data_IF_215578941102
#
_entry.id   IF_215578941102
#
_cell.length_a   1.000
_cell.length_b   1.000
_cell.length_c   1.000
_cell.angle_alpha   90.00
_cell.angle_beta   90.00
_cell.angle_gamma   90.00
#
_symmetry.space_group_name_H-M   'P 1'
#
loop_
_entity.id
_entity.type
_entity.pdbx_description
1 polymer ?
#
# COMPACT_ATOMS: atom_id res chain seq x y z
N UNK A 1 9.01 -7.77 10.35
CA UNK A 1 7.43 -7.45 9.79
C UNK A 1 6.64 -7.09 10.96
N UNK A 2 5.95 -5.59 10.87
CA UNK A 2 4.84 -5.62 11.66
C UNK A 2 3.51 -6.46 10.91
N UNK A 3 3.02 -7.23 12.09
CA UNK A 3 2.17 -8.38 11.74
C UNK A 3 1.01 -7.28 11.08
N UNK A 4 0.44 -6.72 11.83
CA UNK A 4 -0.39 -5.87 11.07
C UNK A 4 -0.40 -5.03 9.68
N UNK A 5 0.48 -4.79 8.81
CA UNK A 5 0.96 -4.89 7.62
C UNK A 5 0.99 -6.05 6.44
N UNK A 6 1.23 -7.12 7.06
CA UNK A 6 1.26 -8.22 6.14
C UNK A 6 0.40 -8.13 5.24
N UNK A 7 -1.01 -8.52 5.41
CA UNK A 7 -2.06 -8.60 4.73
C UNK A 7 -2.17 -7.18 3.24
N UNK A 8 -1.85 -6.16 4.28
CA UNK A 8 -2.16 -5.07 3.55
C UNK A 8 -1.01 -4.91 2.30
N UNK A 9 0.30 -5.07 3.06
CA UNK A 9 1.28 -5.67 1.89
C UNK A 9 1.28 -6.84 0.46
N UNK A 10 0.90 -7.42 1.04
CA UNK A 10 0.25 -8.29 -0.06
C UNK A 10 -0.93 -8.14 -1.07
N UNK A 11 -1.66 -7.71 -0.52
CA UNK A 11 -3.13 -6.49 -1.17
C UNK A 11 -2.58 -5.70 -1.87
N UNK A 12 -1.17 -4.33 -1.67
CA UNK A 12 -1.02 -3.65 -2.28
C UNK A 12 -0.33 -3.72 -3.65
N UNK A 13 -0.07 -4.95 -3.00
CA UNK A 13 1.26 -5.81 -4.56
C UNK A 13 0.42 -6.53 -5.45
N UNK A 14 -0.47 -6.85 -5.07
CA UNK A 14 -1.95 -7.53 -5.84
C UNK A 14 -2.08 -6.32 -7.21
N UNK A 15 -3.07 -5.16 -6.45
CA UNK A 15 -3.93 -4.13 -6.91
C UNK A 15 -2.71 -3.82 -7.93
N UNK A 16 -1.53 -3.60 -7.22
CA UNK A 16 -0.42 -2.68 -8.23
C UNK A 16 -0.07 -3.66 -9.74
N UNK A 17 -0.08 -4.96 -9.68
CA UNK A 17 -0.06 -6.06 -10.89
C UNK A 17 -0.95 -5.90 -11.49
N UNK A 18 -2.30 -5.52 -11.50
CA UNK A 18 -3.65 -5.54 -11.51
C UNK A 18 -3.72 -4.33 -12.17
N UNK A 19 -3.04 -3.40 -12.00
CA UNK A 19 -3.02 -1.80 -12.48
C UNK A 19 -1.92 -1.80 -13.49
N UNK A 20 -1.05 -2.17 -13.79
CA UNK A 20 -0.27 -2.56 -14.40
C UNK A 20 -0.87 -2.96 -16.00
N UNK A 21 -1.55 -4.18 -16.01
CA UNK A 21 -1.97 -5.45 -16.61
C UNK A 21 -3.12 -4.56 -17.36
N UNK A 22 -4.14 -3.69 -16.40
CA UNK A 22 -4.97 -2.80 -17.09
C UNK A 22 -4.76 -1.69 -18.24
N UNK A 23 -3.45 -1.35 -17.77
CA UNK A 23 -2.94 -0.43 -18.14
C UNK A 23 -2.07 -0.91 -19.82
N UNK A 24 -1.62 -2.16 -19.51
CA UNK A 24 -0.83 -2.64 -20.90
C UNK A 24 -2.28 -2.98 -21.85
N UNK A 25 -3.22 -3.20 -21.23
CA UNK A 25 -4.84 -3.40 -22.41
C UNK A 25 -5.53 -1.73 -22.87
N UNK A 26 -4.46 -0.55 -22.83
CA UNK A 26 -5.02 0.37 -22.64
C UNK A 26 -6.24 0.60 -21.97
N UNK A 27 -6.95 0.04 -21.09
CA UNK A 27 -7.77 0.52 -19.95
C UNK A 27 -7.54 1.63 -19.34
N UNK A 28 -8.23 2.57 -18.86
CA UNK A 28 -7.89 3.62 -17.82
C UNK A 28 -8.79 3.14 -16.26
N UNK A 29 -7.75 2.97 -15.43
CA UNK A 29 -8.34 2.69 -14.24
C UNK A 29 -8.66 4.10 -13.12
N UNK A 30 -9.82 3.78 -12.38
CA UNK A 30 -9.86 4.99 -11.03
C UNK A 30 -8.66 4.85 -10.14
N UNK A 31 -8.36 6.57 -10.11
CA UNK A 31 -6.83 6.45 -9.10
C UNK A 31 -7.72 7.25 -8.11
N UNK A 32 -7.28 7.56 -6.62
CA UNK A 32 -6.60 6.69 -6.34
C UNK A 32 -7.35 5.46 -6.11
N UNK A 33 -6.74 4.17 -6.12
CA UNK A 33 -7.41 2.85 -5.63
C UNK A 33 -7.46 2.63 -4.22
N UNK A 34 -8.64 2.17 -4.26
CA UNK A 34 -9.18 2.02 -3.02
C UNK A 34 -9.21 0.78 -2.15
N UNK A 35 -8.24 0.50 -1.45
CA UNK A 35 -7.94 -0.95 -0.26
C UNK A 35 -8.65 -0.59 0.97
N UNK A 36 -9.78 -1.51 0.86
CA UNK A 36 -10.81 -1.68 2.14
C UNK A 36 -10.11 -2.51 3.02
N UNK A 37 -9.51 -1.79 4.31
CA UNK A 37 -8.68 -2.75 5.53
C UNK A 37 -9.94 -2.69 6.90
N UNK A 38 -10.23 -3.18 7.30
CA UNK A 38 -10.69 -3.69 8.81
C UNK A 38 -9.86 -3.21 9.79
N UNK A 39 -8.80 -3.99 9.54
CA UNK A 39 -7.81 -3.81 10.93
C UNK A 39 -6.88 -2.25 10.95
N UNK A 40 -7.87 -1.48 12.02
CA UNK A 40 -7.62 -0.33 12.70
C UNK A 40 -5.89 0.09 12.91
N UNK A 41 -5.38 -1.11 13.23
CA UNK A 41 -3.86 -0.66 13.67
C UNK A 41 -3.06 -0.61 12.36
N UNK A 42 -3.48 -1.03 11.17
CA UNK A 42 -2.92 -1.20 9.67
C UNK A 42 -2.80 0.16 9.24
N UNK A 43 -4.84 0.48 8.93
CA UNK A 43 -5.26 1.94 8.77
C UNK A 43 -4.40 3.18 9.26
N UNK A 44 -4.03 3.03 10.72
CA UNK A 44 -3.08 4.15 11.71
C UNK A 44 -1.61 4.14 11.12
N UNK A 45 -0.91 3.02 10.54
CA UNK A 45 0.15 2.96 10.37
C UNK A 45 0.24 3.51 8.58
N UNK A 46 -0.76 3.59 7.90
CA UNK A 46 -0.66 3.54 6.36
C UNK A 46 -0.91 5.12 6.48
N UNK A 47 -2.09 5.81 7.26
CA UNK A 47 -2.45 7.17 7.50
C UNK A 47 -1.35 7.87 8.29
N UNK A 48 -0.65 7.32 8.91
CA UNK A 48 0.20 8.24 10.42
C UNK A 48 1.37 8.88 9.75
N UNK A 49 2.35 9.33 10.46
CA UNK A 49 3.52 10.00 10.15
C UNK A 49 4.54 8.66 10.50
N UNK A 50 4.76 8.44 8.60
CA UNK A 50 5.99 7.95 8.25
C UNK A 50 7.66 7.66 8.87
N UNK A 51 7.39 7.51 10.53
CA UNK A 51 8.60 7.72 11.53
C UNK A 51 9.59 6.21 10.94
N UNK A 52 8.96 5.49 10.56
CA UNK A 52 9.07 3.90 10.58
C UNK A 52 9.44 3.93 8.85
N UNK A 53 9.11 4.47 7.77
CA UNK A 53 10.13 4.36 6.89
C UNK A 53 11.86 4.61 6.94
N UNK A 54 12.12 5.85 7.76
CA UNK A 54 13.60 6.08 8.76
C UNK A 54 14.00 4.73 9.27
N UNK A 55 14.05 4.14 9.64
CA UNK A 55 14.04 3.03 10.35
C UNK A 55 15.10 2.19 9.38
N UNK A 56 16.48 1.54 9.74
CA UNK A 56 17.30 0.95 8.93
C UNK A 56 16.97 -0.49 8.60
N UNK A 57 16.33 -1.58 9.18
CA UNK A 57 15.52 -2.83 9.16
C UNK A 57 14.51 -2.78 8.92
N UNK A 58 13.36 -2.14 8.49
CA UNK A 58 12.13 -1.81 8.20
C UNK A 58 12.30 -3.06 6.82
N UNK A 59 11.08 -3.57 6.81
CA UNK A 59 10.54 -4.89 5.75
C UNK A 59 10.78 -4.07 4.41
N UNK A 60 11.26 -4.55 3.11
CA UNK A 60 11.19 -3.51 1.75
C UNK A 60 9.69 -3.29 2.00
N UNK A 61 8.58 -4.49 2.24
CA UNK A 61 7.74 -4.92 1.74
C UNK A 61 6.60 -3.53 2.37
N UNK A 62 6.61 -3.43 3.54
CA UNK A 62 6.47 -2.45 4.29
C UNK A 62 6.54 -1.34 3.95
N UNK A 63 7.70 -0.39 3.58
CA UNK A 63 8.61 0.88 2.68
C UNK A 63 7.58 0.65 1.63
N UNK A 64 7.41 -0.04 0.74
CA UNK A 64 6.52 -0.28 -0.29
C UNK A 64 5.19 0.16 0.05
N UNK A 65 4.58 -0.35 0.61
CA UNK A 65 3.25 0.23 0.84
C UNK A 65 3.00 1.71 1.52
N UNK A 66 3.89 1.74 2.64
CA UNK A 66 3.84 3.24 2.80
C UNK A 66 4.31 4.41 1.94
N UNK A 67 5.06 3.75 0.64
CA UNK A 67 5.32 4.64 -0.26
C UNK A 67 4.08 5.00 -1.36
N UNK A 68 3.56 3.91 -1.54
CA UNK A 68 1.89 3.94 -2.06
C UNK A 68 0.67 4.44 -1.34
N UNK A 69 0.66 4.54 -0.54
CA UNK A 69 -0.19 5.24 0.33
C UNK A 69 0.20 6.84 0.30
N UNK A 70 1.79 7.07 0.96
CA UNK A 70 1.80 8.59 0.50
C UNK A 70 1.67 8.91 -0.43
N UNK A 71 2.29 8.72 -1.95
CA UNK A 71 1.92 8.79 -3.39
C UNK A 71 0.44 9.26 -3.38
N UNK A 72 -0.62 8.36 -2.68
CA UNK A 72 -2.00 8.90 -2.55
C UNK A 72 -2.26 7.57 -4.28
N UNK A 73 -1.58 6.31 -4.65
CA UNK A 73 -1.49 5.47 -5.18
C UNK A 73 -2.79 4.68 -4.69
N UNK A 74 -2.86 4.06 -3.75
CA UNK A 74 -3.61 3.66 -2.44
C UNK A 74 -3.89 4.40 -1.46
N UNK A 75 -5.17 4.37 -1.30
CA UNK A 75 -5.91 4.73 0.04
C UNK A 75 -7.00 3.73 0.67
N UNK A 76 -6.67 3.94 2.12
CA UNK A 76 -7.23 2.68 2.95
C UNK A 76 -8.59 3.23 3.54
#
# INVERSE_FOLDING_TARGET
MKAELVVPSEVAREMLGLREMINEIGTALEMPMVMRIDNQAAIRHLEGEISSLKAKHIDVRVKFVCDFARRRIVIV
#
